data_IF_828335311872
#
_entry.id   IF_828335311872
#
_cell.length_a   1.000
_cell.length_b   1.000
_cell.length_c   1.000
_cell.angle_alpha   90.00
_cell.angle_beta   90.00
_cell.angle_gamma   90.00
#
_symmetry.space_group_name_H-M   'P 1'
#
loop_
_entity.id
_entity.type
_entity.pdbx_description
1 polymer ?
#
# COMPACT_ATOMS: atom_id res chain seq x y z
N UNK A 1 -29.79 4.82 -8.17
CA UNK A 1 -28.47 5.44 -7.71
C UNK A 1 -27.92 4.58 -8.22
N UNK A 2 -27.82 2.48 -7.64
CA UNK A 2 -27.40 1.71 -7.71
C UNK A 2 -26.29 1.28 -9.26
N UNK A 3 -26.44 2.33 -10.19
CA UNK A 3 -25.95 2.18 -11.63
C UNK A 3 -24.69 3.11 -11.17
N UNK A 4 -24.73 4.05 -11.06
CA UNK A 4 -23.39 4.88 -10.78
C UNK A 4 -22.26 4.18 -10.24
N UNK A 5 -22.42 3.17 -9.37
CA UNK A 5 -21.77 2.45 -8.89
C UNK A 5 -20.80 1.56 -9.53
N UNK A 6 -21.79 0.69 -10.10
CA UNK A 6 -21.80 -0.54 -10.94
C UNK A 6 -20.81 0.11 -11.70
N UNK A 7 -21.33 1.35 -12.90
CA UNK A 7 -20.57 1.80 -14.23
C UNK A 7 -18.85 2.00 -13.19
N UNK A 8 -18.58 3.26 -12.76
CA UNK A 8 -17.64 3.16 -11.80
C UNK A 8 -16.33 2.33 -11.68
N UNK A 9 -17.29 0.98 -10.76
CA UNK A 9 -16.35 -0.07 -10.78
C UNK A 9 -16.08 -0.70 -11.90
N UNK A 10 -16.70 -1.04 -13.08
CA UNK A 10 -16.15 -1.46 -14.33
C UNK A 10 -15.25 -0.93 -14.80
N UNK A 11 -15.31 0.62 -14.87
CA UNK A 11 -14.59 1.49 -15.41
C UNK A 11 -13.19 1.18 -14.62
N UNK A 12 -12.64 0.94 -13.20
CA UNK A 12 -11.96 1.06 -12.33
C UNK A 12 -11.26 -0.20 -12.36
N UNK A 13 -11.97 -1.49 -13.32
CA UNK A 13 -11.75 -2.98 -13.22
C UNK A 13 -10.91 -2.60 -14.88
N UNK A 14 -11.48 -2.10 -15.58
CA UNK A 14 -10.64 -1.46 -16.83
C UNK A 14 -9.58 -1.36 -16.83
N UNK A 15 -9.14 -0.05 -16.26
CA UNK A 15 -8.03 0.79 -15.74
C UNK A 15 -6.69 -0.17 -14.85
N UNK A 16 -7.89 -1.23 -13.99
CA UNK A 16 -6.51 -1.90 -13.24
C UNK A 16 -6.36 -2.72 -14.39
N UNK A 17 -6.58 -3.59 -15.19
CA UNK A 17 -6.58 -4.48 -15.97
C UNK A 17 -5.32 -4.39 -16.86
N UNK A 18 -5.51 -2.91 -17.66
CA UNK A 18 -4.70 -1.99 -18.28
C UNK A 18 -3.63 -1.95 -17.70
N UNK A 19 -3.47 -1.71 -16.11
CA UNK A 19 -2.19 -1.05 -15.48
C UNK A 19 -1.44 -2.41 -15.37
N UNK A 20 -1.93 -3.85 -14.87
CA UNK A 20 -1.32 -5.02 -14.30
C UNK A 20 -0.72 -5.72 -15.94
N UNK A 21 -1.46 -5.75 -17.48
CA UNK A 21 -0.89 -6.20 -18.65
C UNK A 21 0.98 -5.31 -18.59
N UNK A 22 0.47 -3.38 -18.05
CA UNK A 22 1.80 -2.91 -18.70
C UNK A 22 2.63 -3.44 -17.92
N UNK A 23 2.54 -3.16 -16.67
CA UNK A 23 3.15 -3.57 -15.51
C UNK A 23 3.64 -4.91 -15.75
N UNK A 24 2.97 -6.14 -16.20
CA UNK A 24 4.07 -7.61 -16.37
C UNK A 24 4.90 -7.18 -17.35
N UNK A 25 4.29 -6.42 -18.43
CA UNK A 25 5.36 -5.75 -20.03
C UNK A 25 6.70 -5.10 -19.21
N UNK A 26 6.44 -4.22 -18.23
CA UNK A 26 7.28 -3.50 -18.05
C UNK A 26 8.69 -4.57 -16.98
N UNK A 27 7.61 -5.21 -16.16
CA UNK A 27 8.56 -6.63 -15.83
C UNK A 27 9.10 -7.31 -16.12
N UNK A 28 8.86 -8.11 -17.54
CA UNK A 28 9.35 -8.65 -18.34
C UNK A 28 10.67 -7.95 -18.87
N UNK A 29 10.59 -6.59 -19.91
CA UNK A 29 11.42 -6.15 -20.20
C UNK A 29 12.66 -5.57 -18.86
N UNK A 30 12.46 -5.49 -17.86
CA UNK A 30 13.22 -5.25 -16.84
C UNK A 30 14.02 -6.51 -16.49
N UNK A 31 13.42 -7.49 -16.38
CA UNK A 31 14.19 -9.36 -16.18
C UNK A 31 14.76 -9.32 -17.08
N UNK A 32 14.54 -8.85 -18.56
CA UNK A 32 15.45 -9.21 -19.94
C UNK A 32 16.60 -8.44 -19.62
N UNK A 33 16.55 -7.36 -19.51
CA UNK A 33 17.45 -5.98 -19.25
C UNK A 33 18.24 -6.34 -18.00
N UNK A 34 18.02 -6.93 -16.88
CA UNK A 34 18.93 -7.30 -15.86
C UNK A 34 19.21 -8.65 -16.08
N UNK A 35 18.67 -9.41 -16.92
CA UNK A 35 19.30 -10.88 -17.22
C UNK A 35 20.47 -10.75 -18.14
N UNK A 36 20.22 -9.88 -18.81
CA UNK A 36 21.23 -9.65 -20.27
C UNK A 36 22.43 -9.30 -19.37
N UNK A 37 22.77 -8.14 -18.47
CA UNK A 37 23.65 -7.74 -17.71
C UNK A 37 24.44 -8.70 -16.47
N UNK A 38 23.72 -9.72 -16.18
CA UNK A 38 23.97 -10.93 -15.19
C UNK A 38 24.63 -12.46 -16.18
N UNK A 39 24.63 -12.38 -17.85
CA UNK A 39 25.81 -13.29 -18.67
C UNK A 39 26.31 -12.71 -19.19
N UNK A 40 27.48 -12.68 -18.30
CA UNK A 40 29.17 -12.41 -18.26
C UNK A 40 29.94 -14.06 -18.99
N UNK A 41 29.50 -14.59 -19.79
CA UNK A 41 30.28 -14.93 -20.69
C UNK A 41 31.06 -14.54 -21.99
N UNK A 42 32.05 -14.08 -21.95
CA UNK A 42 32.89 -13.30 -22.89
C UNK A 42 32.59 -13.58 -24.29
N UNK A 43 32.19 -14.64 -24.36
CA UNK A 43 32.11 -15.18 -25.93
C UNK A 43 30.67 -14.73 -26.84
N UNK A 44 29.61 -13.88 -26.56
CA UNK A 44 28.30 -13.86 -26.66
C UNK A 44 28.07 -12.18 -27.35
N UNK A 45 28.51 -11.70 -27.57
CA UNK A 45 28.27 -10.25 -28.71
C UNK A 45 27.23 -10.64 -29.69
N UNK A 46 27.53 -11.84 -30.38
CA UNK A 46 25.98 -12.25 -31.13
C UNK A 46 24.61 -12.60 -30.73
N UNK A 47 24.71 -12.85 -29.80
CA UNK A 47 23.64 -12.35 -28.56
C UNK A 47 22.80 -11.72 -27.84
N UNK A 48 24.06 -10.35 -27.85
CA UNK A 48 23.35 -8.74 -27.68
C UNK A 48 22.57 -8.40 -28.78
N UNK A 49 22.42 -9.13 -30.37
CA UNK A 49 21.55 -9.08 -31.31
C UNK A 49 19.94 -9.97 -31.22
N UNK A 50 20.80 -11.17 -30.47
CA UNK A 50 19.53 -12.14 -30.11
C UNK A 50 18.59 -12.01 -29.23
N UNK A 51 19.22 -11.27 -28.26
CA UNK A 51 18.97 -10.96 -26.92
C UNK A 51 17.43 -9.89 -27.02
N UNK A 52 17.33 -8.86 -28.25
CA UNK A 52 16.54 -8.12 -28.81
C UNK A 52 16.52 -6.87 -27.95
N UNK A 53 17.85 -6.57 -27.23
CA UNK A 53 18.50 -5.44 -26.76
C UNK A 53 18.26 -4.29 -27.72
N UNK A 54 17.31 -4.02 -28.73
CA UNK A 54 17.43 -3.00 -29.20
C UNK A 54 16.52 -1.59 -28.41
N UNK A 55 17.24 -0.48 -29.29
CA UNK A 55 16.83 0.86 -29.19
C UNK A 55 15.39 0.97 -28.82
N UNK A 56 14.71 0.38 -29.38
CA UNK A 56 13.10 -0.43 -29.62
C UNK A 56 12.82 -0.38 -27.82
N UNK A 57 13.70 -1.71 -27.25
CA UNK A 57 13.36 -1.96 -25.58
C UNK A 57 13.66 -1.01 -24.90
N UNK A 58 14.33 -0.47 -25.16
CA UNK A 58 14.56 1.02 -24.10
C UNK A 58 13.20 2.04 -24.16
N UNK A 59 13.26 2.29 -25.80
CA UNK A 59 12.21 2.90 -26.29
C UNK A 59 10.31 3.02 -25.31
N UNK A 60 10.51 1.39 -25.65
CA UNK A 60 9.66 1.18 -25.37
C UNK A 60 9.32 0.52 -23.09
N UNK A 61 10.67 0.97 -22.69
CA UNK A 61 10.56 1.23 -21.30
C UNK A 61 10.80 2.60 -20.72
N UNK A 62 11.17 3.45 -21.76
CA UNK A 62 10.90 4.86 -21.50
C UNK A 62 9.41 5.46 -21.28
N UNK A 63 8.64 4.48 -22.73
CA UNK A 63 7.11 5.41 -22.60
C UNK A 63 6.39 4.18 -22.03
N UNK A 64 6.79 3.00 -21.54
CA UNK A 64 5.97 2.53 -20.09
C UNK A 64 6.07 3.12 -18.74
N UNK A 65 7.03 3.56 -18.92
CA UNK A 65 7.67 4.92 -17.47
C UNK A 65 6.54 6.18 -17.34
N UNK A 66 6.14 6.91 -18.57
CA UNK A 66 5.50 8.08 -18.39
C UNK A 66 4.09 7.68 -18.18
N UNK A 67 3.59 6.03 -19.24
CA UNK A 67 2.13 5.70 -19.47
C UNK A 67 1.86 5.17 -17.65
N UNK A 68 2.57 4.79 -17.72
CA UNK A 68 2.19 3.54 -16.12
C UNK A 68 1.87 4.74 -15.01
N UNK A 69 2.61 6.12 -14.78
CA UNK A 69 2.28 7.07 -13.77
C UNK A 69 0.71 7.77 -13.93
N UNK A 70 0.65 7.62 -15.49
CA UNK A 70 -0.76 8.88 -15.71
C UNK A 70 -1.65 7.55 -15.69
N UNK A 71 -1.84 6.18 -15.90
CA UNK A 71 -2.53 5.40 -15.35
C UNK A 71 -2.65 5.41 -13.92
N UNK A 72 -1.98 5.10 -13.02
CA UNK A 72 -2.13 5.13 -11.50
C UNK A 72 -3.05 6.49 -11.59
N UNK A 73 -2.29 8.04 -11.76
CA UNK A 73 -3.25 9.10 -11.52
C UNK A 73 -4.84 8.98 -12.29
N UNK A 74 -4.85 8.28 -13.00
CA UNK A 74 -6.13 7.98 -13.81
C UNK A 74 -7.46 7.16 -12.25
N UNK A 75 -6.20 5.72 -12.23
CA UNK A 75 -7.61 4.76 -11.42
C UNK A 75 -7.31 5.61 -9.98
N UNK A 76 -6.20 6.69 -9.60
CA UNK A 76 -6.75 7.30 -8.14
C UNK A 76 -8.01 8.53 -8.16
N UNK A 77 -7.73 8.87 -9.14
CA UNK A 77 -8.95 9.91 -10.07
C UNK A 77 -10.90 9.25 -9.67
N UNK A 78 -10.56 7.75 -9.66
CA UNK A 78 -11.47 6.97 -10.32
C UNK A 78 -12.29 6.61 -8.68
N UNK A 79 -10.76 6.16 -8.18
CA UNK A 79 -11.30 5.66 -7.27
C UNK A 79 -11.41 6.09 -5.75
N UNK A 80 -10.76 7.81 -5.80
CA UNK A 80 -11.10 8.41 -4.82
C UNK A 80 -11.90 9.61 -4.83
N UNK A 81 -12.32 10.10 -6.34
CA UNK A 81 -13.24 11.05 -7.06
C UNK A 81 -14.27 10.61 -6.99
N UNK A 82 -14.62 9.09 -7.50
CA UNK A 82 -16.10 8.56 -7.72
C UNK A 82 -16.36 7.36 -7.06
N UNK A 83 -15.45 6.69 -6.61
CA UNK A 83 -15.51 4.51 -6.61
C UNK A 83 -16.28 5.20 -5.02
N UNK A 84 -15.42 5.90 -4.18
CA UNK A 84 -15.51 6.02 -2.52
C UNK A 84 -16.36 6.39 -2.30
N UNK A 85 -16.50 8.26 -2.58
CA UNK A 85 -17.72 8.98 -2.54
C UNK A 85 -19.31 8.27 -3.70
N UNK A 86 -19.10 7.99 -4.28
CA UNK A 86 -20.96 6.82 -4.63
C UNK A 86 -20.86 5.64 -3.29
N UNK A 87 -20.19 5.37 -2.79
CA UNK A 87 -20.30 4.39 -1.92
C UNK A 87 -21.25 4.77 -0.78
N UNK A 88 -22.70 4.46 -0.91
CA UNK A 88 -24.02 4.82 -0.47
C UNK A 88 -23.82 3.43 1.35
N UNK A 89 -23.98 2.42 0.40
CA UNK A 89 -23.64 1.35 1.03
C UNK A 89 -22.23 0.50 2.47
N UNK A 90 -22.40 0.27 3.20
CA UNK A 90 -21.32 -0.68 3.87
C UNK A 90 -20.57 -1.46 3.24
N UNK A 91 -21.33 -2.67 2.61
CA UNK A 91 -20.95 -3.36 1.87
C UNK A 91 -20.05 -2.79 0.05
N UNK A 92 -20.45 -1.65 0.02
CA UNK A 92 -19.89 -0.73 -1.23
C UNK A 92 -18.75 -0.21 -0.57
N UNK A 93 -18.75 0.50 0.63
CA UNK A 93 -17.50 1.37 0.98
C UNK A 93 -16.34 -0.10 1.56
N UNK A 94 -16.95 -1.48 1.70
CA UNK A 94 -15.49 -2.29 1.81
C UNK A 94 -14.93 -2.53 0.40
N UNK A 95 -15.39 -2.42 -1.11
CA UNK A 95 -15.47 -2.89 -2.08
C UNK A 95 -14.50 -1.56 -2.34
N UNK A 96 -14.43 -0.42 -2.23
CA UNK A 96 -13.90 0.75 -2.05
C UNK A 96 -12.64 1.09 -1.81
N UNK A 97 -12.54 0.51 -0.25
CA UNK A 97 -11.22 0.22 0.24
C UNK A 97 -10.21 -0.52 -0.07
N UNK A 98 -11.21 -2.18 -0.41
CA UNK A 98 -10.41 -3.04 -1.32
C UNK A 98 -9.11 -2.83 -2.55
N UNK A 99 -10.38 -1.84 -3.33
CA UNK A 99 -9.48 -1.20 -4.60
C UNK A 99 -8.35 -0.06 -4.01
N UNK A 100 -8.47 0.37 -2.95
CA UNK A 100 -7.03 0.99 -2.40
C UNK A 100 -6.09 0.39 -2.09
N UNK A 101 -6.32 -0.83 -1.15
CA UNK A 101 -5.42 -1.78 -0.85
C UNK A 101 -4.22 -2.27 -2.13
N UNK A 102 -5.32 -2.97 -3.24
CA UNK A 102 -4.97 -2.74 -4.55
C UNK A 102 -3.96 -1.95 -5.27
N UNK A 103 -4.93 -0.83 -5.45
CA UNK A 103 -3.95 0.33 -5.99
C UNK A 103 -2.23 0.39 -5.24
N UNK A 104 -2.71 0.36 -4.11
CA UNK A 104 -1.28 0.68 -3.05
C UNK A 104 -0.10 -0.79 -3.70
N UNK A 105 -0.80 -1.91 -3.54
CA UNK A 105 -0.02 -3.04 -3.57
C UNK A 105 0.51 -2.87 -5.35
N UNK A 106 -0.39 -2.31 -6.30
CA UNK A 106 -0.06 -2.46 -7.85
C UNK A 106 1.30 -1.16 -7.64
N UNK A 107 0.73 -0.26 -6.90
CA UNK A 107 2.51 0.72 -6.75
C UNK A 107 3.50 0.66 -6.08
N UNK A 108 3.56 -0.41 -5.16
CA UNK A 108 4.27 -0.73 -4.60
C UNK A 108 5.16 -1.71 -5.72
N UNK A 109 4.63 -2.35 -5.97
CA UNK A 109 5.14 -3.94 -7.09
C UNK A 109 5.88 -2.56 -8.49
N UNK A 110 5.08 -1.46 -8.76
CA UNK A 110 5.98 -0.85 -9.92
C UNK A 110 6.93 -0.07 -9.46
N UNK A 111 7.04 0.62 -8.04
CA UNK A 111 8.19 0.94 -7.40
C UNK A 111 9.52 0.01 -7.25
N UNK A 112 9.24 -1.21 -7.16
CA UNK A 112 9.81 -2.33 -6.65
C UNK A 112 10.43 -2.47 -8.05
N UNK A 113 10.15 -3.36 -9.05
CA UNK A 113 10.41 -3.17 -10.53
C UNK A 113 11.44 -1.90 -11.31
N UNK A 114 10.68 -0.79 -10.91
CA UNK A 114 11.66 0.17 -10.85
C UNK A 114 13.41 0.59 -10.41
N UNK A 115 13.22 -0.01 -9.08
CA UNK A 115 14.78 -0.29 -8.20
C UNK A 115 15.43 -1.49 -9.03
N UNK A 116 14.77 -2.44 -9.46
CA UNK A 116 15.55 -3.34 -10.18
C UNK A 116 15.94 -2.89 -11.50
N UNK A 117 15.18 -1.93 -12.04
CA UNK A 117 15.99 -1.32 -13.57
C UNK A 117 16.98 -0.44 -13.07
N UNK A 118 16.72 0.42 -12.12
CA UNK A 118 17.58 1.50 -11.57
C UNK A 118 18.70 0.42 -11.65
N UNK A 119 19.43 -0.21 -10.54
CA UNK A 119 20.18 -1.34 -10.60
C UNK A 119 21.00 -1.98 -11.29
N UNK A 120 19.91 -2.78 -12.58
CA UNK A 120 20.73 -2.74 -13.70
C UNK A 120 21.24 -1.78 -14.66
N UNK A 121 20.87 -0.69 -14.64
CA UNK A 121 21.55 0.60 -15.11
C UNK A 121 22.65 1.22 -14.61
N UNK A 122 22.80 0.85 -13.17
CA UNK A 122 24.21 1.24 -12.66
C UNK A 122 24.60 0.60 -13.05
N UNK A 123 24.52 -0.95 -13.22
CA UNK A 123 25.56 -2.07 -13.36
C UNK A 123 26.05 -1.79 -14.62
N UNK A 124 25.21 -1.40 -15.29
CA UNK A 124 25.67 -1.45 -16.91
C UNK A 124 26.60 -0.39 -17.27
N UNK A 125 26.14 1.22 -16.78
CA UNK A 125 27.50 2.44 -16.70
C UNK A 125 28.54 1.96 -15.87
N UNK A 126 28.57 1.43 -14.57
CA UNK A 126 29.98 1.11 -14.23
C UNK A 126 30.77 -0.32 -14.94
N UNK A 127 29.98 -1.20 -15.79
CA UNK A 127 30.49 -2.21 -16.78
C UNK A 127 31.73 -1.51 -18.09
N UNK A 128 30.26 -0.07 -18.59
CA UNK A 128 31.01 0.07 -19.69
C UNK A 128 31.97 1.40 -18.69
N UNK A 129 31.74 1.91 -17.99
CA UNK A 129 32.97 2.33 -17.12
C UNK A 129 34.56 1.90 -17.18
N UNK A 130 34.20 0.68 -16.78
CA UNK A 130 35.40 -0.09 -16.51
C UNK A 130 35.89 -0.42 -17.91
N UNK A 131 35.33 -0.71 -18.79
CA UNK A 131 35.69 -1.63 -20.12
C UNK A 131 36.43 -0.34 -20.76
N UNK A 132 35.79 1.26 -20.79
CA UNK A 132 36.64 2.56 -21.12
C UNK A 132 37.69 2.57 -20.53
N UNK A 133 37.78 2.16 -19.47
CA UNK A 133 39.31 2.13 -19.00
C UNK A 133 40.21 1.24 -19.28
N UNK A 134 40.02 0.08 -19.59
CA UNK A 134 40.58 -0.43 -19.69
C UNK A 134 40.95 -0.62 -21.67
N UNK A 135 40.60 0.41 -22.03
CA UNK A 135 41.06 0.29 -23.74
C UNK A 135 41.46 2.01 -24.21
N UNK A 136 41.45 2.60 -23.42
CA UNK A 136 41.84 3.84 -23.76
C UNK A 136 43.21 4.83 -23.50
N UNK A 137 44.73 4.57 -23.86
CA UNK A 137 45.89 4.59 -24.49
C UNK A 137 45.33 6.52 -24.54
N UNK A 138 45.63 7.51 -23.62
CA UNK A 138 46.33 8.77 -23.66
C UNK A 138 44.78 9.60 -23.11
N UNK A 139 43.95 9.34 -22.64
CA UNK A 139 42.78 10.66 -21.77
C UNK A 139 43.31 10.94 -20.43
N UNK A 140 43.28 12.15 -20.33
CA UNK A 140 43.99 12.93 -19.03
C UNK A 140 43.07 12.69 -17.99
N UNK A 141 43.34 11.82 -17.31
CA UNK A 141 42.83 11.28 -16.08
C UNK A 141 42.14 12.60 -14.61
N UNK A 142 42.52 13.69 -15.17
CA UNK A 142 41.68 14.40 -14.32
C UNK A 142 40.32 14.72 -14.53
N UNK A 143 40.48 14.38 -16.18
CA UNK A 143 38.62 14.42 -16.95
C UNK A 143 37.36 13.76 -16.73
N UNK A 144 38.26 12.56 -16.34
CA UNK A 144 37.73 11.10 -15.77
C UNK A 144 37.07 10.89 -14.72
N UNK A 145 38.01 11.60 -13.69
CA UNK A 145 37.67 11.40 -12.49
C UNK A 145 36.13 12.40 -12.20
N UNK A 146 36.34 13.46 -12.94
CA UNK A 146 34.96 14.86 -12.91
C UNK A 146 33.86 14.04 -13.73
N UNK A 147 34.26 13.42 -14.37
CA UNK A 147 32.86 12.98 -14.99
C UNK A 147 32.09 11.75 -14.02
N UNK A 148 33.33 11.12 -13.41
CA UNK A 148 32.67 10.33 -12.62
C UNK A 148 32.00 11.07 -10.99
N UNK A 149 32.40 11.91 -10.77
CA UNK A 149 32.41 12.74 -10.05
C UNK A 149 30.90 13.40 -9.68
N UNK A 150 30.57 13.88 -11.20
CA UNK A 150 29.81 14.42 -11.70
C UNK A 150 28.13 13.53 -12.06
N UNK A 151 28.43 12.36 -12.57
CA UNK A 151 27.99 10.81 -12.32
C UNK A 151 27.27 10.62 -11.31
N UNK A 152 28.55 10.63 -10.05
CA UNK A 152 27.95 10.23 -9.06
C UNK A 152 27.06 11.52 -8.14
N UNK A 153 27.21 12.53 -8.42
CA UNK A 153 26.38 13.85 -8.07
C UNK A 153 25.17 13.50 -8.80
N UNK A 154 24.92 13.51 -9.53
CA UNK A 154 23.38 12.97 -10.50
C UNK A 154 22.85 12.12 -9.79
N UNK A 155 23.72 11.07 -9.95
CA UNK A 155 22.80 9.92 -8.78
C UNK A 155 22.51 9.92 -7.75
N UNK A 156 23.25 10.42 -6.86
CA UNK A 156 22.69 11.48 -5.54
C UNK A 156 21.77 12.27 -5.64
N UNK A 157 21.76 13.00 -6.69
CA UNK A 157 20.61 13.97 -6.60
C UNK A 157 19.08 13.38 -6.79
N UNK A 158 19.46 12.34 -7.96
CA UNK A 158 17.76 11.54 -7.97
C UNK A 158 17.82 10.57 -7.13
N UNK A 159 18.72 10.08 -6.34
CA UNK A 159 18.44 9.22 -5.03
C UNK A 159 17.96 10.14 -3.83
N UNK A 160 18.26 11.21 -3.84
CA UNK A 160 17.43 12.50 -2.99
C UNK A 160 16.19 12.40 -3.43
N UNK A 161 15.75 12.91 -4.99
CA UNK A 161 14.49 13.08 -5.24
C UNK A 161 13.98 12.07 -5.05
N UNK A 162 14.24 10.71 -4.99
CA UNK A 162 13.22 9.62 -4.78
C UNK A 162 13.01 9.72 -3.08
N UNK A 163 14.03 9.86 -2.32
CA UNK A 163 13.71 9.92 -0.90
C UNK A 163 12.78 10.92 -0.76
N UNK A 164 12.71 12.02 -1.19
CA UNK A 164 11.91 13.55 -0.73
C UNK A 164 10.51 12.68 -1.53
N UNK A 165 10.13 12.02 -2.65
CA UNK A 165 8.94 11.75 -3.33
C UNK A 165 8.34 10.68 -2.36
N UNK A 166 9.13 9.86 -1.48
CA UNK A 166 8.81 8.74 -0.55
C UNK A 166 8.04 9.18 0.95
N UNK A 167 8.86 10.27 1.00
CA UNK A 167 9.06 11.23 2.38
C UNK A 167 7.58 12.02 2.35
N UNK A 168 7.12 12.49 1.16
CA UNK A 168 5.77 13.14 0.74
C UNK A 168 4.83 12.04 0.59
N UNK A 169 4.98 10.81 0.07
CA UNK A 169 4.20 9.51 0.34
C UNK A 169 3.77 9.55 2.03
N UNK A 170 4.76 9.44 2.60
CA UNK A 170 4.86 8.98 3.99
C UNK A 170 3.53 9.97 4.32
N UNK A 171 4.21 11.57 4.48
CA UNK A 171 3.26 12.08 4.76
C UNK A 171 1.45 12.39 4.23
N UNK A 172 1.62 12.09 3.20
CA UNK A 172 -0.23 11.98 2.83
C UNK A 172 -0.98 10.33 3.49
N UNK A 173 -0.07 9.41 3.84
CA UNK A 173 -0.59 8.27 4.47
C UNK A 173 -0.92 8.82 5.67
N UNK A 174 0.55 9.64 6.43
CA UNK A 174 -0.01 10.21 8.00
C UNK A 174 -0.99 11.04 8.05
N UNK A 175 -1.53 11.98 6.93
CA UNK A 175 -2.45 12.37 6.76
C UNK A 175 -3.75 11.51 6.96
N UNK A 176 -3.67 10.71 6.17
CA UNK A 176 -4.72 9.49 6.20
C UNK A 176 -5.04 9.00 7.26
N UNK A 177 -4.48 8.25 7.96
CA UNK A 177 -4.23 7.81 9.06
C UNK A 177 -4.72 8.52 10.73
N UNK A 178 -4.22 9.86 10.40
CA UNK A 178 -5.03 10.87 11.32
C UNK A 178 -6.02 10.97 10.96
N UNK A 179 -6.50 10.89 9.48
CA UNK A 179 -8.27 11.25 9.48
C UNK A 179 -8.97 9.68 10.08
N UNK A 180 -8.41 8.63 9.76
CA UNK A 180 -9.13 7.41 10.33
C UNK A 180 -8.83 7.18 11.60
N UNK A 181 -7.75 8.24 12.92
CA UNK A 181 -7.71 8.24 14.27
C UNK A 181 -8.89 8.95 14.58
N UNK A 182 -9.11 10.06 13.87
CA UNK A 182 -9.90 11.03 14.31
C UNK A 182 -11.00 10.64 14.24
N UNK A 183 -11.38 9.65 12.83
CA UNK A 183 -12.62 8.86 12.62
C UNK A 183 -13.46 7.86 13.37
N UNK A 184 -12.06 7.70 13.75
CA UNK A 184 -11.94 6.00 15.39
C UNK A 184 -12.67 7.09 16.82
N UNK A 185 -12.10 8.06 17.10
CA UNK A 185 -11.71 9.07 18.40
C UNK A 185 -13.50 9.33 18.42
N UNK A 186 -14.18 9.81 16.91
CA UNK A 186 -15.60 10.64 16.51
C UNK A 186 -16.81 9.30 17.41
N UNK A 187 -15.85 7.80 16.20
CA UNK A 187 -17.27 6.91 16.72
C UNK A 187 -17.44 6.37 18.11
N UNK A 188 -15.81 6.20 18.61
CA UNK A 188 -15.93 5.90 20.15
C UNK A 188 -16.63 6.75 21.08
N UNK A 189 -16.63 8.21 20.77
CA UNK A 189 -17.34 9.49 21.51
C UNK A 189 -18.88 9.16 21.03
N UNK A 190 -18.69 8.66 19.68
CA UNK A 190 -20.76 8.52 19.45
C UNK A 190 -21.21 7.56 19.63
N UNK A 191 -20.43 6.05 20.11
CA UNK A 191 -20.37 5.60 21.06
C UNK A 191 -21.05 5.68 22.43
N UNK A 192 -19.81 6.28 23.01
CA UNK A 192 -19.77 6.50 24.36
C UNK A 192 -21.38 8.10 24.65
N UNK A 193 -21.46 8.80 23.53
CA UNK A 193 -22.98 9.66 23.67
C UNK A 193 -23.90 8.89 23.45
N UNK A 194 -24.13 7.89 22.43
CA UNK A 194 -25.12 6.82 21.91
C UNK A 194 -25.95 5.96 22.91
N UNK A 195 -24.83 5.45 23.67
CA UNK A 195 -25.07 4.49 24.70
C UNK A 195 -25.41 5.55 26.49
N UNK A 196 -26.39 6.18 26.07
CA UNK A 196 -26.73 6.37 27.35
C UNK A 196 -28.09 5.39 28.17
N UNK A 197 -27.45 4.38 28.44
CA UNK A 197 -27.91 3.46 29.28
C UNK A 197 -27.30 2.09 29.28
N UNK A 198 -25.75 1.97 29.67
CA UNK A 198 -25.42 0.89 30.27
C UNK A 198 -25.81 1.26 31.36
N UNK A 199 -25.27 2.10 31.94
CA UNK A 199 -25.67 2.46 33.74
C UNK A 199 -26.99 1.71 34.16
N UNK A 200 -27.95 2.01 33.38
CA UNK A 200 -29.86 1.59 33.20
C UNK A 200 -29.53 0.05 33.32
N UNK A 201 -29.03 -0.35 32.24
CA UNK A 201 -29.15 -2.12 31.76
C UNK A 201 -28.01 -2.68 32.83
N UNK A 202 -27.07 -2.51 33.34
CA UNK A 202 -26.37 -2.81 34.61
C UNK A 202 -26.72 -2.85 35.91
N UNK A 203 -27.60 -1.86 36.04
CA UNK A 203 -28.31 -1.46 37.84
C UNK A 203 -29.72 -2.83 37.27
N UNK A 204 -30.43 -2.87 36.13
CA UNK A 204 -31.20 -3.57 35.90
C UNK A 204 -31.18 -4.98 36.10
N UNK A 205 -29.86 -5.71 36.12
CA UNK A 205 -29.06 -7.07 35.55
C UNK A 205 -29.00 -6.80 36.93
N UNK A 206 -28.25 -5.95 37.81
CA UNK A 206 -27.68 -6.46 39.44
C UNK A 206 -29.14 -6.47 40.06
N UNK A 207 -30.46 -5.78 39.63
CA UNK A 207 -31.68 -5.81 40.54
C UNK A 207 -32.51 -7.00 40.30
N UNK A 208 -32.36 -7.31 39.20
CA UNK A 208 -32.76 -9.25 38.82
C UNK A 208 -31.80 -10.15 40.11
N UNK A 209 -30.70 -9.80 39.99
CA UNK A 209 -30.01 -11.27 41.25
C UNK A 209 -30.29 -10.51 42.56
N UNK A 210 -30.46 -9.45 43.08
CA UNK A 210 -30.56 -9.29 44.19
C UNK A 210 -32.25 -9.77 44.45
N UNK A 211 -33.18 -9.78 43.78
CA UNK A 211 -34.29 -10.46 44.26
C UNK A 211 -34.61 -11.72 44.57
N UNK A 212 -33.85 -12.34 44.40
CA UNK A 212 -33.85 -13.78 44.18
C UNK A 212 -33.29 -14.11 45.53
N UNK A 213 -31.81 -13.55 46.19
CA UNK A 213 -31.36 -13.67 47.11
C UNK A 213 -32.07 -12.92 48.23
N UNK A 214 -33.00 -12.10 48.51
CA UNK A 214 -33.77 -11.25 49.62
C UNK A 214 -34.98 -12.27 49.32
N UNK A 215 -35.77 -13.36 48.17
CA UNK A 215 -36.59 -14.07 48.58
C UNK A 215 -36.09 -15.53 49.74
N UNK A 216 -34.69 -15.42 49.37
CA UNK A 216 -34.45 -16.87 49.87
C UNK A 216 -34.14 -16.70 51.03
N UNK A 217 -32.94 -15.49 51.44
CA UNK A 217 -33.03 -15.35 52.92
C UNK A 217 -34.12 -14.91 53.98
N UNK A 218 -35.62 -14.35 52.98
CA UNK A 218 -36.63 -14.60 53.73
C UNK A 218 -37.22 -15.68 54.30
N UNK A 219 -36.90 -16.86 53.39
CA UNK A 219 -37.53 -18.34 54.10
C UNK A 219 -36.71 -18.99 54.99
N UNK A 220 -35.31 -18.13 54.50
CA UNK A 220 -34.65 -19.08 55.80
C UNK A 220 -34.53 -18.27 57.03
N UNK A 221 -34.93 -17.41 57.06
CA UNK A 221 -35.40 -16.52 58.36
C UNK A 221 -36.96 -16.82 59.04
N UNK A 222 -37.55 -17.47 58.15
CA UNK A 222 -38.93 -17.60 58.75
C UNK A 222 -39.05 -19.21 59.37
N UNK A 223 -38.16 -20.33 58.48
CA UNK A 223 -38.12 -21.28 59.10
C UNK A 223 -37.45 -21.46 60.54
N UNK A 224 -36.34 -20.30 60.30
CA UNK A 224 -35.54 -20.58 62.01
C UNK A 224 -36.32 -20.06 62.88
N UNK A 225 -37.52 -19.13 62.68
CA UNK A 225 -37.96 -18.42 63.67
C UNK A 225 -39.17 -19.18 64.14
N UNK A 226 -39.99 -19.86 63.08
CA UNK A 226 -40.51 -21.09 62.84
C UNK A 226 -40.39 -22.05 64.07
N UNK A 227 -39.10 -22.52 64.24
CA UNK A 227 -38.16 -23.66 64.61
C UNK A 227 -37.57 -23.35 65.95
N UNK A 228 -37.68 -21.83 66.00
CA UNK A 228 -37.22 -21.31 67.94
C UNK A 228 -38.73 -21.28 68.67
N UNK A 229 -39.67 -20.78 67.78
CA UNK A 229 -41.03 -20.74 68.84
C UNK A 229 -41.62 -22.35 68.72
N UNK A 230 -41.00 -23.25 68.16
CA UNK A 230 -41.78 -24.65 68.15
C UNK A 230 -40.70 -25.01 69.07
N UNK A 231 -39.49 -24.98 69.46
CA UNK A 231 -38.72 -25.40 70.70
C UNK A 231 -38.81 -24.82 71.48
N UNK A 232 -38.82 -23.56 71.91
CA UNK A 232 -39.10 -22.57 72.97
C UNK A 232 -40.59 -22.29 73.49
N UNK A 233 -41.53 -22.56 73.00
CA UNK A 233 -42.94 -22.32 73.28
C UNK A 233 -43.81 -23.87 73.16
#
# INVERSE_FOLDING_TARGET
MSGSFESVKREAVQLERQLEDKIARFQQLTQKWSAATHSTDLGNSLNRAELGLTENSSEAIASLQIEIPRLFSQLHDVIHGRLIPAAALPSQRAVGNRYRDIWQDLRSDYDKSLTVLRRAKERHELLAGAAASSSDDGRDPGMESLLRERNHINNSMNAAASVIGQAESVRQDLRWQGRSLRSAGTLINAITTNIPGLNGLVEQIRRRRSRDDQIVAGVIASCIVFTLWYLFG
#
